data_IF_857830750039
#
_entry.id   IF_857830750039
#
_cell.length_a   1.000
_cell.length_b   1.000
_cell.length_c   1.000
_cell.angle_alpha   90.00
_cell.angle_beta   90.00
_cell.angle_gamma   90.00
#
_symmetry.space_group_name_H-M   'P 1'
#
loop_
_entity.id
_entity.type
_entity.pdbx_description
1 polymer ?
#
# COMPACT_ATOMS: atom_id res chain seq x y z
N UNK A 1 5.14 34.89 51.44
CA UNK A 1 5.29 33.65 51.41
C UNK A 1 4.33 33.25 51.52
N UNK A 2 3.20 32.49 50.03
CA UNK A 2 3.14 31.32 50.05
C UNK A 2 3.13 30.77 48.56
N UNK A 3 3.95 29.63 49.26
CA UNK A 3 4.11 28.44 47.88
C UNK A 3 2.41 27.76 47.55
N UNK A 4 1.71 28.08 46.43
CA UNK A 4 0.88 26.94 46.37
C UNK A 4 1.06 26.56 44.87
N UNK A 5 2.08 25.03 44.90
CA UNK A 5 2.65 24.14 44.52
C UNK A 5 1.44 23.69 43.05
N UNK A 6 1.69 24.26 42.01
CA UNK A 6 1.21 24.09 40.68
C UNK A 6 2.06 22.42 40.35
N UNK A 7 1.19 21.54 41.11
CA UNK A 7 1.35 19.97 40.65
C UNK A 7 0.96 19.50 39.48
N UNK A 8 1.90 19.93 38.39
CA UNK A 8 1.86 19.22 37.31
C UNK A 8 1.60 17.85 37.44
N UNK A 9 0.09 17.41 37.18
CA UNK A 9 -0.27 15.93 36.95
C UNK A 9 0.83 15.83 35.91
N UNK A 10 1.35 14.16 35.63
CA UNK A 10 2.09 13.59 34.87
C UNK A 10 1.08 13.71 33.52
N UNK A 11 1.46 13.97 32.70
CA UNK A 11 1.00 14.04 31.02
C UNK A 11 -0.12 12.67 30.94
N UNK A 12 -0.91 13.27 31.14
CA UNK A 12 -2.02 11.98 31.07
C UNK A 12 -2.14 11.84 29.12
N UNK A 13 -1.24 11.08 28.93
CA UNK A 13 -1.93 10.37 27.46
C UNK A 13 -2.59 9.53 27.46
N UNK A 14 -4.18 10.43 26.71
CA UNK A 14 -5.11 8.91 25.96
C UNK A 14 -5.10 8.09 25.72
N UNK A 15 -5.25 6.65 26.39
CA UNK A 15 -5.38 5.20 26.49
C UNK A 15 -4.98 4.68 24.42
N UNK A 16 -5.60 5.39 23.63
CA UNK A 16 -5.67 5.90 22.28
C UNK A 16 -4.65 5.68 21.37
N UNK A 17 -3.44 6.16 21.98
CA UNK A 17 -1.97 6.58 22.00
C UNK A 17 -1.15 5.54 21.20
N UNK A 18 -1.37 4.07 21.57
CA UNK A 18 -0.49 3.14 21.34
C UNK A 18 -1.10 2.35 20.52
N UNK A 19 -1.64 2.95 19.00
CA UNK A 19 -2.33 1.73 18.11
C UNK A 19 -0.89 1.08 17.42
N UNK A 20 -0.04 1.39 17.14
CA UNK A 20 1.17 1.13 16.52
C UNK A 20 1.76 0.25 17.55
N UNK A 21 1.80 0.29 18.74
CA UNK A 21 2.37 -0.50 19.85
C UNK A 21 1.93 -1.84 19.99
N UNK A 22 0.29 -1.67 20.07
CA UNK A 22 -0.40 -2.67 20.43
C UNK A 22 -0.18 -3.48 18.95
N UNK A 23 -0.67 -2.89 17.55
CA UNK A 23 -0.58 -3.79 16.58
C UNK A 23 0.92 -4.18 15.94
N UNK A 24 1.86 -3.95 17.05
CA UNK A 24 3.48 -4.57 16.99
C UNK A 24 3.18 -5.61 17.59
N UNK A 25 2.85 -5.91 18.90
CA UNK A 25 2.91 -6.71 19.63
C UNK A 25 2.07 -7.88 19.31
N UNK A 26 1.05 -7.65 18.11
CA UNK A 26 0.24 -9.00 17.72
C UNK A 26 1.27 -9.52 16.38
N UNK A 27 2.45 -8.81 15.67
CA UNK A 27 3.07 -9.61 15.00
C UNK A 27 4.13 -10.72 15.54
N UNK A 28 3.84 -11.74 13.91
CA UNK A 28 4.38 -12.99 14.28
C UNK A 28 6.15 -12.29 14.25
N UNK A 29 7.14 -13.26 14.90
CA UNK A 29 8.49 -13.32 14.87
C UNK A 29 9.56 -13.24 13.72
N UNK A 30 8.54 -13.65 12.67
CA UNK A 30 9.90 -12.99 11.54
C UNK A 30 9.12 -11.85 10.94
N UNK A 31 8.03 -11.04 11.36
CA UNK A 31 7.60 -10.26 10.33
C UNK A 31 8.99 -9.20 10.47
N UNK A 32 8.69 -8.27 8.65
CA UNK A 32 9.96 -7.42 8.52
C UNK A 32 9.93 -6.84 9.67
N UNK A 33 8.39 -5.79 9.96
CA UNK A 33 8.66 -4.77 11.02
C UNK A 33 9.12 -5.05 11.92
N UNK A 34 9.71 -6.36 12.59
CA UNK A 34 10.02 -7.21 14.06
C UNK A 34 11.93 -6.36 13.40
N UNK A 35 11.96 -7.18 12.45
CA UNK A 35 13.61 -6.78 11.69
C UNK A 35 14.35 -5.53 12.25
N UNK A 36 13.08 -4.15 11.42
CA UNK A 36 13.30 -3.22 11.49
C UNK A 36 13.84 -2.79 12.73
N UNK A 37 12.24 -3.05 14.17
CA UNK A 37 12.99 -3.03 15.42
C UNK A 37 13.92 -3.26 16.24
N UNK A 38 14.33 -4.43 15.62
CA UNK A 38 15.68 -5.14 15.94
C UNK A 38 16.74 -4.79 15.20
N UNK A 39 16.88 -3.35 15.04
CA UNK A 39 17.64 -2.86 13.97
C UNK A 39 18.37 -3.19 12.41
N UNK A 40 17.70 -3.48 12.22
CA UNK A 40 18.19 -4.01 11.15
C UNK A 40 17.78 -2.36 9.76
N UNK A 41 18.67 -2.14 9.27
CA UNK A 41 18.58 -1.00 8.70
C UNK A 41 17.62 -1.11 7.18
N UNK A 42 16.84 -0.29 7.18
CA UNK A 42 16.05 0.03 5.59
C UNK A 42 17.19 0.21 4.67
N UNK A 43 16.82 -0.34 3.72
CA UNK A 43 17.75 -0.11 2.33
C UNK A 43 16.85 0.02 1.41
N UNK A 44 16.49 0.95 0.96
CA UNK A 44 15.71 1.05 -0.74
C UNK A 44 16.25 0.48 -1.39
N UNK A 45 15.76 -0.50 -1.89
CA UNK A 45 16.57 -1.16 -3.43
C UNK A 45 16.62 -0.16 -4.54
N UNK A 46 18.02 -0.23 -4.76
CA UNK A 46 18.84 0.85 -5.83
C UNK A 46 18.61 -0.19 -7.14
N UNK A 47 18.24 0.54 -7.83
CA UNK A 47 18.06 0.20 -9.71
C UNK A 47 16.55 -0.14 -10.43
N UNK A 48 16.36 0.10 -11.14
CA UNK A 48 15.14 0.22 -12.41
C UNK A 48 14.53 -1.20 -11.94
N UNK A 49 15.65 -2.29 -12.62
CA UNK A 49 15.54 -3.72 -12.45
C UNK A 49 14.80 -4.11 -10.67
N UNK A 50 15.65 -3.78 -10.39
CA UNK A 50 15.53 -4.51 -8.91
C UNK A 50 14.41 -3.93 -8.43
N UNK A 51 14.40 -2.69 -8.29
CA UNK A 51 12.89 -1.95 -7.86
C UNK A 51 11.70 -2.39 -8.69
N UNK A 52 11.82 -2.86 -9.75
CA UNK A 52 10.60 -3.63 -10.71
C UNK A 52 10.20 -4.97 -10.06
N UNK A 53 11.18 -5.97 -10.00
CA UNK A 53 11.51 -7.33 -9.24
C UNK A 53 11.17 -7.55 -8.29
N UNK A 54 11.37 -6.31 -6.99
CA UNK A 54 11.27 -6.84 -5.45
C UNK A 54 10.19 -5.87 -4.95
N UNK A 55 9.95 -4.71 -5.39
CA UNK A 55 8.86 -3.58 -5.27
C UNK A 55 7.84 -3.85 -5.63
N UNK A 56 7.92 -4.16 -7.01
CA UNK A 56 6.23 -4.56 -7.48
C UNK A 56 5.25 -5.39 -6.49
N UNK A 57 5.79 -6.38 -5.73
CA UNK A 57 4.58 -7.08 -5.28
C UNK A 57 4.55 -6.56 -3.79
N UNK A 58 5.77 -5.17 -3.29
CA UNK A 58 5.87 -4.88 -1.88
C UNK A 58 5.02 -3.47 -1.47
N UNK A 59 4.78 -3.12 -2.32
CA UNK A 59 3.69 -1.90 -2.66
C UNK A 59 2.18 -1.44 -1.93
N UNK A 60 2.03 -2.79 -2.10
CA UNK A 60 0.43 -3.36 -1.57
C UNK A 60 0.74 -3.54 -0.01
N UNK A 61 1.79 -4.52 0.23
CA UNK A 61 2.14 -4.81 1.64
C UNK A 61 2.52 -3.40 2.32
N UNK A 62 3.48 -2.92 1.86
CA UNK A 62 3.80 -2.05 2.70
C UNK A 62 2.84 -1.17 3.16
N UNK A 63 1.95 -0.66 2.07
CA UNK A 63 1.15 0.34 2.69
C UNK A 63 -0.33 -0.28 3.55
N UNK A 64 -0.70 -1.49 3.27
CA UNK A 64 -1.69 -2.51 4.24
C UNK A 64 -0.77 -2.38 5.43
N UNK A 65 0.32 -2.39 5.51
CA UNK A 65 1.18 -2.47 6.97
C UNK A 65 1.09 -1.34 7.46
N UNK A 66 1.30 -0.22 6.96
CA UNK A 66 1.05 1.38 7.17
C UNK A 66 -0.03 1.65 7.73
N UNK A 67 -0.81 0.99 7.15
CA UNK A 67 -2.77 1.12 7.32
C UNK A 67 -2.83 0.69 9.03
N UNK A 68 -2.55 -0.56 8.69
CA UNK A 68 -2.58 -1.32 10.55
C UNK A 68 -1.85 -0.62 11.43
N UNK A 69 -1.00 0.21 11.15
CA UNK A 69 -0.08 0.53 12.27
C UNK A 69 -0.39 1.96 12.34
N UNK A 70 -1.04 2.60 11.60
CA UNK A 70 -1.48 3.90 11.29
C UNK A 70 -3.15 4.35 10.93
N UNK A 71 -3.59 3.90 11.06
CA UNK A 71 -5.25 3.53 10.54
C UNK A 71 -5.78 5.28 10.36
N UNK A 72 -5.35 6.28 11.43
CA UNK A 72 -5.90 7.25 11.16
C UNK A 72 -5.21 8.14 10.97
N UNK A 73 -4.22 8.14 10.42
CA UNK A 73 -2.99 9.07 10.07
C UNK A 73 -4.03 9.65 8.73
N UNK A 74 -4.20 10.33 8.50
CA UNK A 74 -4.55 11.44 6.89
C UNK A 74 -3.80 10.96 5.76
N UNK A 75 -2.47 10.99 5.84
CA UNK A 75 -1.68 10.68 4.59
C UNK A 75 -1.64 9.41 4.41
N UNK A 76 -1.86 8.28 4.91
CA UNK A 76 -2.02 7.02 5.05
C UNK A 76 -3.17 6.86 4.64
N UNK A 77 -4.12 7.07 5.12
CA UNK A 77 -5.30 6.49 4.84
C UNK A 77 -5.72 7.02 3.22
N UNK A 78 -5.74 8.33 3.37
CA UNK A 78 -5.59 8.84 1.93
C UNK A 78 -5.01 8.46 0.71
N UNK A 79 -3.57 7.90 0.84
CA UNK A 79 -3.08 6.92 0.09
C UNK A 79 -3.93 6.05 -0.05
N UNK A 80 -4.10 5.20 0.74
CA UNK A 80 -4.75 3.96 0.51
C UNK A 80 -6.00 4.14 -0.67
N UNK A 81 -7.06 4.89 -0.19
CA UNK A 81 -8.18 5.28 -0.85
C UNK A 81 -8.17 5.56 -1.87
N UNK A 82 -6.74 6.52 -2.34
CA UNK A 82 -6.53 7.16 -3.61
C UNK A 82 -5.94 6.52 -4.82
N UNK A 83 -5.15 5.20 -3.86
CA UNK A 83 -4.68 4.29 -4.81
C UNK A 83 -5.68 2.98 -5.16
N UNK A 84 -6.78 2.64 -4.20
CA UNK A 84 -7.81 1.67 -4.67
C UNK A 84 -8.60 2.25 -5.66
N UNK A 85 -9.04 3.70 -5.50
CA UNK A 85 -9.81 4.49 -6.38
C UNK A 85 -9.28 4.35 -8.15
N UNK A 86 -8.21 4.59 -8.06
CA UNK A 86 -7.16 4.56 -9.26
C UNK A 86 -6.69 3.42 -9.76
N UNK A 87 -6.58 2.73 -8.86
CA UNK A 87 -7.01 1.15 -9.36
C UNK A 87 -7.43 0.18 -9.62
N UNK A 88 -8.83 1.08 -9.47
CA UNK A 88 -9.95 0.74 -10.29
C UNK A 88 -10.78 1.00 -11.13
N UNK A 89 -10.50 2.24 -11.21
CA UNK A 89 -10.31 3.12 -12.53
C UNK A 89 -9.78 2.63 -13.61
N UNK A 90 -8.46 2.48 -13.30
CA UNK A 90 -7.68 2.13 -14.45
C UNK A 90 -7.97 0.47 -14.84
N UNK A 91 -8.41 -0.49 -14.08
CA UNK A 91 -9.04 -1.68 -14.38
C UNK A 91 -9.89 -1.28 -15.27
N UNK A 92 -11.16 -0.36 -15.14
CA UNK A 92 -12.13 -0.20 -15.67
C UNK A 92 -11.93 0.03 -17.22
N UNK A 93 -10.94 0.74 -17.52
CA UNK A 93 -10.47 1.47 -18.94
C UNK A 93 -9.84 0.47 -19.32
N UNK A 94 -9.02 -0.56 -18.94
CA UNK A 94 -8.43 -1.63 -19.37
C UNK A 94 -8.97 -2.49 -19.94
N UNK A 95 -10.49 -2.69 -19.07
CA UNK A 95 -11.58 -3.60 -19.32
C UNK A 95 -11.94 -2.80 -20.89
N UNK A 96 -12.68 -1.74 -21.00
CA UNK A 96 -13.29 -0.93 -22.25
C UNK A 96 -12.65 -0.65 -23.02
N UNK A 97 -10.63 -0.34 -22.75
CA UNK A 97 -9.87 -0.73 -23.96
C UNK A 97 -9.75 -2.50 -24.59
N UNK A 98 -9.74 -3.02 -23.58
CA UNK A 98 -9.55 -4.52 -24.09
C UNK A 98 -11.07 -4.83 -25.53
N UNK A 99 -11.99 -4.59 -24.74
CA UNK A 99 -13.41 -4.86 -24.98
C UNK A 99 -13.46 -4.50 -26.80
N UNK A 100 -12.94 -3.14 -26.61
CA UNK A 100 -13.09 -1.88 -27.89
C UNK A 100 -12.05 -2.79 -28.91
N UNK A 101 -10.42 -2.98 -28.64
CA UNK A 101 -9.60 -3.43 -28.96
C UNK A 101 -10.02 -5.22 -29.87
N UNK A 102 -10.43 -5.94 -29.21
CA UNK A 102 -11.39 -6.86 -29.12
C UNK A 102 -12.44 -7.09 -30.77
N UNK A 103 -13.19 -6.14 -30.29
CA UNK A 103 -14.42 -5.60 -31.60
C UNK A 103 -13.62 -5.30 -32.78
N UNK A 104 -12.60 -4.60 -32.56
CA UNK A 104 -11.88 -4.10 -33.74
C UNK A 104 -10.96 -4.89 -34.80
N UNK A 105 -10.58 -6.74 -33.55
CA UNK A 105 -9.82 -7.22 -34.44
C UNK A 105 -10.85 -8.40 -35.04
N UNK A 106 -11.75 -8.34 -34.22
CA UNK A 106 -12.94 -9.24 -34.87
C UNK A 106 -13.56 -8.70 -36.20
N UNK A 107 -13.64 -7.30 -36.30
CA UNK A 107 -14.19 -6.76 -38.06
C UNK A 107 -12.97 -7.17 -38.68
N UNK A 108 -11.50 -6.93 -38.76
CA UNK A 108 -10.50 -7.08 -39.30
C UNK A 108 -10.37 -8.56 -39.47
N UNK A 109 -10.96 -9.45 -38.79
CA UNK A 109 -10.48 -10.84 -39.11
C UNK A 109 -11.92 -12.03 -40.00
N UNK A 110 -13.01 -11.03 -39.85
CA UNK A 110 -14.02 -10.77 -40.95
C UNK A 110 -13.92 -10.94 -42.02
N UNK A 111 -12.91 -9.59 -42.28
CA UNK A 111 -12.53 -9.17 -43.38
C UNK A 111 -11.19 -9.83 -44.32
N UNK A 112 -10.77 -11.28 -43.49
CA UNK A 112 -9.44 -11.84 -43.72
C UNK A 112 -8.56 -10.43 -43.64
N UNK A 113 -8.15 -9.86 -43.31
CA UNK A 113 -6.97 -9.08 -42.73
C UNK A 113 -6.48 -8.88 -41.85
N UNK A 114 -5.62 -9.24 -41.60
CA UNK A 114 -4.84 -9.06 -40.15
C UNK A 114 -3.53 -8.21 -39.96
N UNK A 115 -3.88 -7.16 -39.09
CA UNK A 115 -2.92 -6.30 -38.93
C UNK A 115 -1.36 -6.55 -38.91
N UNK A 116 -0.62 -6.07 -39.89
CA UNK A 116 1.01 -5.88 -39.71
C UNK A 116 1.57 -6.25 -38.61
N UNK A 117 1.17 -4.69 -38.01
CA UNK A 117 1.99 -4.79 -36.22
C UNK A 117 2.13 -6.25 -35.25
N UNK A 118 0.80 -7.04 -35.76
CA UNK A 118 0.85 -8.42 -34.99
C UNK A 118 1.25 -9.41 -35.83
N UNK A 119 1.58 -9.14 -36.70
CA UNK A 119 2.64 -10.31 -37.48
C UNK A 119 3.93 -10.62 -37.48
N UNK A 120 4.52 -9.60 -37.05
CA UNK A 120 5.86 -9.67 -36.53
C UNK A 120 6.20 -10.44 -34.97
N UNK A 121 5.02 -10.01 -34.09
CA UNK A 121 5.06 -10.62 -32.82
C UNK A 121 5.07 -12.69 -32.75
N UNK A 122 3.87 -12.38 -33.94
CA UNK A 122 3.64 -13.29 -34.36
C UNK A 122 4.69 -14.49 -34.47
N UNK A 123 5.78 -14.64 -35.69
CA UNK A 123 6.62 -15.05 -34.87
C UNK A 123 7.73 -16.32 -34.15
N UNK A 124 7.71 -15.33 -32.64
CA UNK A 124 8.48 -15.66 -31.46
C UNK A 124 8.02 -16.89 -30.54
N UNK A 125 7.06 -16.51 -30.47
CA UNK A 125 5.98 -17.74 -29.57
C UNK A 125 5.40 -18.68 -30.24
N UNK A 126 5.96 -19.13 -31.14
CA UNK A 126 5.19 -20.53 -31.95
C UNK A 126 3.43 -20.77 -31.71
N UNK A 127 2.77 -20.36 -31.47
CA UNK A 127 1.00 -20.35 -31.46
C UNK A 127 0.75 -20.08 -32.42
N UNK A 128 -0.58 -20.51 -32.55
CA UNK A 128 -1.54 -19.79 -33.52
C UNK A 128 -1.82 -18.12 -33.83
N UNK A 129 -1.72 -17.81 -35.02
CA UNK A 129 -1.05 -16.14 -35.43
C UNK A 129 -3.09 -15.28 -34.62
N UNK A 130 -3.47 -15.86 -34.55
CA UNK A 130 -4.96 -15.12 -34.62
C UNK A 130 -4.82 -15.25 -32.34
N UNK A 131 -4.55 -16.82 -31.73
CA UNK A 131 -4.51 -16.75 -30.43
C UNK A 131 -3.79 -15.64 -29.72
N UNK A 132 -2.48 -14.92 -30.25
CA UNK A 132 -1.55 -14.45 -29.42
C UNK A 132 -2.28 -13.24 -29.90
N UNK A 133 -2.80 -12.76 -30.81
CA UNK A 133 -3.18 -11.23 -31.03
C UNK A 133 -4.65 -11.16 -29.77
N UNK A 134 -5.45 -12.06 -29.76
CA UNK A 134 -6.21 -11.90 -28.55
C UNK A 134 -5.89 -12.20 -26.94
N UNK A 135 -4.42 -12.92 -26.55
CA UNK A 135 -3.87 -12.83 -25.72
C UNK A 135 -3.15 -11.39 -24.90
N UNK A 136 -2.76 -10.75 -26.07
CA UNK A 136 -2.35 -9.88 -26.07
C UNK A 136 -3.02 -8.52 -26.13
N UNK A 137 -3.84 -8.59 -26.49
CA UNK A 137 -4.78 -7.32 -26.24
C UNK A 137 -5.61 -7.73 -24.76
N UNK A 138 -5.93 -9.09 -24.52
CA UNK A 138 -6.50 -9.16 -23.11
C UNK A 138 -5.33 -9.10 -21.95
N UNK A 139 -4.12 -8.84 -22.03
CA UNK A 139 -3.42 -8.52 -21.08
C UNK A 139 -2.56 -7.47 -20.97
N UNK A 140 -2.33 -6.43 -22.33
CA UNK A 140 -1.37 -5.84 -22.36
C UNK A 140 -2.21 -4.26 -21.05
N UNK A 141 -3.60 -4.10 -21.67
CA UNK A 141 -4.29 -3.17 -21.28
C UNK A 141 -4.01 -3.02 -19.61
N UNK A 142 -4.28 -4.60 -19.16
CA UNK A 142 -4.18 -4.37 -17.64
C UNK A 142 -2.74 -4.49 -16.90
N UNK A 143 -1.86 -4.92 -17.88
CA UNK A 143 -0.56 -4.69 -17.55
C UNK A 143 -0.24 -3.68 -17.34
N UNK A 144 -0.31 -2.27 -18.38
CA UNK A 144 -0.32 -1.28 -18.17
C UNK A 144 -1.14 -0.11 -17.38
N UNK A 145 -2.54 -0.74 -17.59
CA UNK A 145 -2.62 -0.20 -16.09
C UNK A 145 -2.03 -0.28 -14.77
N UNK A 146 -1.89 -1.34 -14.12
CA UNK A 146 -1.03 -1.76 -13.15
C UNK A 146 0.33 -1.17 -12.86
N UNK A 147 1.47 -1.19 -14.07
CA UNK A 147 2.17 -0.58 -14.33
C UNK A 147 2.19 0.97 -13.99
N UNK A 148 1.21 1.74 -14.47
CA UNK A 148 0.70 3.12 -14.19
C UNK A 148 0.47 3.73 -12.68
N UNK A 149 -0.69 2.48 -12.22
CA UNK A 149 -0.43 3.05 -10.89
C UNK A 149 0.90 2.56 -9.61
N UNK A 150 1.11 1.49 -10.14
CA UNK A 150 2.68 1.47 -9.51
C UNK A 150 3.45 2.43 -9.54
N UNK A 151 3.93 2.81 -10.74
CA UNK A 151 4.70 4.28 -11.11
C UNK A 151 4.48 5.22 -9.90
N UNK A 152 3.05 5.69 -10.65
CA UNK A 152 2.70 7.05 -9.42
C UNK A 152 2.54 7.00 -8.30
N UNK A 153 2.54 5.74 -7.53
CA UNK A 153 2.67 5.79 -5.88
C UNK A 153 3.76 5.48 -5.22
N UNK A 154 4.98 5.00 -6.48
CA UNK A 154 6.21 4.58 -5.85
C UNK A 154 6.48 4.87 -4.81
N UNK A 155 7.12 6.22 -4.94
CA UNK A 155 8.16 7.23 -4.32
C UNK A 155 7.42 7.77 -3.24
N UNK A 156 5.95 8.01 -3.16
CA UNK A 156 5.13 8.37 -1.40
C UNK A 156 5.64 7.13 -0.75
N UNK A 157 4.91 5.94 -1.28
CA UNK A 157 4.69 4.80 -0.45
C UNK A 157 5.84 4.41 0.18
N UNK A 158 7.11 4.93 -0.42
CA UNK A 158 8.67 4.46 -0.23
C UNK A 158 8.88 4.96 0.81
N UNK A 159 8.90 6.31 0.63
CA UNK A 159 8.81 7.51 1.58
C UNK A 159 8.14 6.80 2.82
N UNK A 160 7.50 6.86 3.28
CA UNK A 160 6.39 6.72 4.11
C UNK A 160 6.62 5.36 5.16
N UNK A 161 7.49 4.16 4.06
CA UNK A 161 8.06 3.03 4.49
C UNK A 161 9.08 3.44 4.91
N UNK A 162 10.11 4.09 4.56
CA UNK A 162 10.98 4.82 5.04
C UNK A 162 10.93 5.80 6.64
N UNK A 163 9.99 6.26 6.62
CA UNK A 163 9.74 6.93 7.88
C UNK A 163 9.53 5.55 8.62
N UNK A 164 8.28 4.85 8.81
CA UNK A 164 7.85 3.74 9.49
C UNK A 164 9.09 2.96 9.98
N UNK A 165 9.90 2.38 8.98
CA UNK A 165 10.92 1.56 9.25
C UNK A 165 12.25 2.42 10.36
N UNK A 166 12.35 3.63 10.05
CA UNK A 166 13.31 4.21 10.88
C UNK A 166 12.23 4.62 12.50
N UNK A 167 11.21 5.09 11.99
CA UNK A 167 11.11 5.31 13.68
C UNK A 167 10.71 4.02 14.83
N UNK A 168 10.91 2.39 13.95
CA UNK A 168 10.84 1.38 14.51
C UNK A 168 12.62 1.29 15.09
N UNK A 169 13.52 1.76 14.33
CA UNK A 169 14.85 1.43 14.70
C UNK A 169 15.26 2.16 15.69
N UNK A 170 14.71 3.19 16.35
CA UNK A 170 14.41 4.13 16.94
C UNK A 170 13.64 3.44 18.52
N UNK A 171 13.11 2.76 18.22
CA UNK A 171 11.89 1.76 18.71
C UNK A 171 10.69 2.78 19.49
N UNK A 172 10.53 3.72 18.60
CA UNK A 172 9.33 4.54 18.77
C UNK A 172 8.22 3.88 17.91
N UNK A 173 7.13 3.66 19.18
CA UNK A 173 6.12 2.64 18.68
C UNK A 173 4.69 3.84 18.91
N UNK A 174 4.83 5.06 19.28
CA UNK A 174 4.01 6.25 19.37
C UNK A 174 3.19 6.07 18.48
N UNK A 175 2.23 6.90 18.32
CA UNK A 175 0.99 7.33 17.21
C UNK A 175 1.99 8.37 16.52
N UNK A 176 1.85 8.80 15.40
CA UNK A 176 2.79 9.87 14.49
C UNK A 176 1.89 11.23 14.78
N UNK A 177 2.57 12.70 14.71
CA UNK A 177 1.90 13.71 14.87
C UNK A 177 1.08 14.03 14.18
N UNK A 178 -0.18 14.29 14.72
CA UNK A 178 -1.16 14.91 13.59
C UNK A 178 -1.99 13.60 12.99
N UNK A 179 -1.97 12.48 13.87
CA UNK A 179 -3.50 11.20 13.97
C UNK A 179 -4.65 11.94 14.57
N UNK A 180 -5.05 11.59 13.68
CA UNK A 180 -6.92 12.10 13.50
C UNK A 180 -7.92 11.06 13.99
N UNK A 181 -7.99 10.62 15.53
CA UNK A 181 -8.66 9.90 15.98
C UNK A 181 -10.44 10.43 15.83
N UNK A 182 -11.30 9.31 15.54
CA UNK A 182 -12.25 9.38 15.81
C UNK A 182 -13.02 9.70 16.91
N UNK A 183 -13.97 10.82 17.65
CA UNK A 183 -14.24 11.01 18.83
C UNK A 183 -14.93 10.07 19.56
N UNK A 184 -14.74 8.99 19.24
CA UNK A 184 -15.38 7.30 19.90
C UNK A 184 -14.01 7.29 20.79
N UNK A 185 -13.19 7.11 19.70
CA UNK A 185 -11.45 7.01 20.58
C UNK A 185 -10.52 7.84 20.96
N UNK A 186 -11.69 9.46 21.13
CA UNK A 186 -10.81 10.12 22.01
C UNK A 186 -11.15 10.23 23.04
N UNK A 187 -12.02 9.55 23.97
CA UNK A 187 -12.98 9.42 25.05
C UNK A 187 -11.66 8.68 25.66
N UNK A 188 -11.13 8.92 27.13
CA UNK A 188 -10.21 8.50 27.82
C UNK A 188 -11.35 6.63 28.16
N UNK A 189 -10.76 5.61 27.74
CA UNK A 189 -11.26 4.54 28.18
C UNK A 189 -10.73 4.70 29.56
N UNK A 190 -11.71 4.69 30.46
CA UNK A 190 -12.07 4.22 32.01
C UNK A 190 -11.32 3.06 32.20
N UNK A 191 -10.22 3.33 33.00
CA UNK A 191 -9.58 2.30 33.47
C UNK A 191 -10.99 1.66 34.88
N UNK A 192 -11.52 0.48 34.22
CA UNK A 192 -11.97 -0.14 34.72
C UNK A 192 -11.36 -0.70 35.68
N UNK A 193 -10.83 -0.42 37.07
CA UNK A 193 -10.74 -0.68 37.85
C UNK A 193 -11.72 -2.04 38.58
N UNK A 194 -11.22 -3.45 37.98
CA UNK A 194 -11.44 -4.51 38.52
C UNK A 194 -10.95 -4.76 39.86
N UNK A 195 -11.54 -3.87 40.45
CA UNK A 195 -11.25 -4.30 42.09
C UNK A 195 -11.30 -5.32 42.05
N UNK A 196 -10.08 -6.34 42.59
CA UNK A 196 -10.30 -7.61 43.10
C UNK A 196 -10.87 -7.63 44.35
N UNK A 197 -12.08 -7.56 44.68
CA UNK A 197 -12.51 -7.34 45.58
C UNK A 197 -12.34 -8.92 46.33
N UNK A 198 -11.34 -9.20 47.70
CA UNK A 198 -11.31 -10.35 47.99
C UNK A 198 -10.62 -11.46 47.55
#
# INVERSE_FOLDING_TARGET
>A
MNHSLYTVHPTYTPINLRLAEEYFNTLPSGDISRQFYDGVQYRAVKGLFASYALNRFSQYGKLNSLYKFYPYQKIVKETNEELCEDWTSNIQLAAIVTGASWTFLYQYAKRGQVLSILREYGSVLKTHRLFRQYLYTLVLPFAIANEYTFIHYHDHIEQLWQVHANRLNKKDLSDPAGTQYPEELRAPRRDVFINKWH
#
